data_IF_815628306102
#
_entry.id   IF_815628306102
#
_cell.length_a   1.000
_cell.length_b   1.000
_cell.length_c   1.000
_cell.angle_alpha   90.00
_cell.angle_beta   90.00
_cell.angle_gamma   90.00
#
_symmetry.space_group_name_H-M   'P 1'
#
loop_
_entity.id
_entity.type
_entity.pdbx_description
1 polymer ?
#
# COMPACT_ATOMS: atom_id res chain seq x y z
N UNK A 1 -17.83 3.26 32.59
CA UNK A 1 -17.98 3.51 30.99
C UNK A 1 -17.49 4.15 30.19
N UNK A 2 -17.44 5.85 30.82
CA UNK A 2 -17.08 6.83 30.36
C UNK A 2 -15.30 6.62 29.69
N UNK A 3 -14.54 6.11 30.49
CA UNK A 3 -13.21 5.57 30.50
C UNK A 3 -12.39 5.34 29.46
N UNK A 4 -13.27 3.77 28.95
CA UNK A 4 -12.75 2.87 27.82
C UNK A 4 -13.17 3.96 25.92
N UNK A 5 -14.09 4.59 26.26
CA UNK A 5 -14.43 5.55 24.82
C UNK A 5 -13.60 6.53 24.89
N UNK A 6 -13.06 7.83 26.11
CA UNK A 6 -11.95 8.78 26.33
C UNK A 6 -10.68 8.39 25.46
N UNK A 7 -10.39 6.38 26.17
CA UNK A 7 -9.04 6.12 25.40
C UNK A 7 -8.76 5.37 24.39
N UNK A 8 -9.87 5.93 23.63
CA UNK A 8 -10.20 5.09 21.94
C UNK A 8 -9.83 5.97 20.74
N UNK A 9 -9.85 7.30 21.07
CA UNK A 9 -9.81 8.30 19.99
C UNK A 9 -8.58 8.17 19.09
N UNK A 10 -7.49 7.40 19.20
CA UNK A 10 -5.86 7.37 18.59
C UNK A 10 -6.56 5.83 18.22
N UNK A 11 -7.03 5.01 18.49
CA UNK A 11 -7.62 3.40 18.06
C UNK A 11 -8.57 4.44 16.64
N UNK A 12 -10.00 4.61 16.76
CA UNK A 12 -10.41 5.50 16.25
C UNK A 12 -10.13 6.41 14.42
N UNK A 13 -8.74 7.50 14.84
CA UNK A 13 -8.28 8.25 14.07
C UNK A 13 -7.42 6.70 13.53
N UNK A 14 -6.75 5.63 13.98
CA UNK A 14 -5.83 4.63 12.93
C UNK A 14 -6.76 3.67 12.37
N UNK A 15 -8.24 3.58 12.86
CA UNK A 15 -9.50 2.81 11.84
C UNK A 15 -9.54 3.89 10.24
N UNK A 16 -9.53 5.30 10.66
CA UNK A 16 -9.94 6.01 9.24
C UNK A 16 -8.57 6.27 8.96
N UNK A 17 -7.76 6.08 8.88
CA UNK A 17 -6.16 6.54 8.53
C UNK A 17 -5.99 4.79 7.73
N UNK A 18 -6.62 3.72 7.94
CA UNK A 18 -6.33 2.47 7.89
C UNK A 18 -7.14 2.26 6.47
N UNK A 19 -8.22 2.57 6.66
CA UNK A 19 -9.23 2.44 5.75
C UNK A 19 -9.39 3.72 4.40
N UNK A 20 -8.51 4.38 4.97
CA UNK A 20 -7.95 5.57 3.74
C UNK A 20 -6.97 5.07 2.99
N UNK A 21 -6.10 4.38 3.68
CA UNK A 21 -5.03 4.14 3.41
C UNK A 21 -4.83 2.87 2.08
N UNK A 22 -5.96 2.15 2.20
CA UNK A 22 -6.38 0.59 1.91
C UNK A 22 -7.06 0.99 0.83
N UNK A 23 -7.60 2.06 0.51
CA UNK A 23 -8.56 2.35 -0.94
C UNK A 23 -6.89 3.15 -1.97
N UNK A 24 -6.44 4.05 -0.99
CA UNK A 24 -5.43 4.68 -1.55
C UNK A 24 -4.50 3.51 -2.31
N UNK A 25 -4.13 2.39 -1.61
CA UNK A 25 -3.47 1.17 -2.29
C UNK A 25 -4.19 0.63 -3.01
N UNK A 26 -5.27 0.18 -3.06
CA UNK A 26 -6.16 -0.06 -3.85
C UNK A 26 -5.96 0.32 -5.54
N UNK A 27 -6.11 1.96 -5.36
CA UNK A 27 -6.33 3.23 -6.35
C UNK A 27 -4.71 2.99 -6.92
N UNK A 28 -3.44 2.76 -6.12
CA UNK A 28 -2.27 2.64 -6.65
C UNK A 28 -1.96 1.43 -7.39
N UNK A 29 -2.57 0.38 -7.36
CA UNK A 29 -3.13 -0.74 -7.89
C UNK A 29 -3.21 -1.13 -8.93
N UNK A 30 -4.16 0.18 -9.49
CA UNK A 30 -5.27 0.04 -10.45
C UNK A 30 -4.60 1.49 -11.37
N UNK A 31 -3.67 1.88 -11.35
CA UNK A 31 -2.72 3.50 -11.82
C UNK A 31 -2.24 2.58 -12.41
N UNK A 32 -1.87 2.97 -14.33
CA UNK A 32 -0.87 3.02 -14.84
C UNK A 32 0.73 3.52 -15.25
N UNK A 33 0.14 4.44 -13.87
CA UNK A 33 2.05 5.41 -13.85
C UNK A 33 2.17 4.92 -12.94
N UNK A 34 2.72 3.83 -12.95
CA UNK A 34 3.92 3.42 -11.77
C UNK A 34 5.30 3.81 -12.58
N UNK A 35 5.70 3.57 -14.13
CA UNK A 35 6.65 4.66 -14.87
C UNK A 35 6.29 4.79 -15.94
N UNK A 36 6.86 6.07 -16.35
CA UNK A 36 6.83 7.02 -17.49
C UNK A 36 8.30 6.62 -18.16
N UNK A 37 7.74 6.11 -19.26
CA UNK A 37 8.43 5.61 -20.27
C UNK A 37 8.88 6.61 -21.74
N UNK A 38 9.49 7.77 -21.67
CA UNK A 38 10.12 8.63 -22.60
C UNK A 38 10.48 7.66 -23.90
N UNK A 39 9.90 8.20 -25.23
CA UNK A 39 10.37 7.04 -26.33
C UNK A 39 10.95 8.36 -27.45
N UNK A 40 12.12 7.60 -27.91
CA UNK A 40 12.42 8.37 -29.56
C UNK A 40 11.40 8.54 -30.47
N UNK A 41 10.99 7.72 -30.72
CA UNK A 41 10.29 6.84 -31.94
C UNK A 41 8.54 7.61 -31.78
N UNK A 42 8.18 8.32 -31.82
CA UNK A 42 7.13 9.31 -31.87
C UNK A 42 6.06 8.95 -33.40
N UNK A 43 6.72 7.82 -34.47
CA UNK A 43 5.82 7.19 -35.21
C UNK A 43 5.23 6.10 -35.02
N UNK A 44 4.97 5.48 -33.67
CA UNK A 44 4.01 4.71 -32.79
C UNK A 44 3.58 5.27 -31.98
N UNK A 45 4.46 5.60 -30.50
CA UNK A 45 3.65 6.23 -29.83
C UNK A 45 3.59 7.83 -30.02
N UNK A 46 2.68 8.52 -30.53
CA UNK A 46 2.55 9.75 -30.46
C UNK A 46 3.00 11.07 -29.65
N UNK A 47 2.62 10.58 -27.96
CA UNK A 47 2.98 11.13 -26.93
C UNK A 47 4.06 11.56 -26.58
N UNK A 48 4.75 10.46 -27.39
CA UNK A 48 6.34 10.25 -26.96
C UNK A 48 7.12 9.81 -25.58
N UNK A 49 5.74 9.58 -24.86
CA UNK A 49 5.19 8.89 -23.38
C UNK A 49 4.56 7.75 -23.33
N UNK A 50 5.09 6.70 -23.14
CA UNK A 50 4.27 5.25 -22.43
C UNK A 50 4.19 5.33 -20.63
N UNK A 51 2.49 5.15 -20.52
CA UNK A 51 2.57 4.46 -18.90
C UNK A 51 2.82 3.35 -19.16
N UNK A 52 3.73 2.83 -17.99
CA UNK A 52 3.81 1.63 -17.68
C UNK A 52 3.16 1.22 -16.15
N UNK A 53 2.32 0.70 -16.07
CA UNK A 53 1.77 -0.63 -14.66
C UNK A 53 2.17 -1.42 -14.26
N UNK A 54 1.68 -2.25 -13.53
CA UNK A 54 1.83 -3.57 -12.81
C UNK A 54 0.38 -4.07 -13.77
N UNK A 55 -0.41 -4.10 -14.01
CA UNK A 55 -1.21 -5.02 -14.97
C UNK A 55 -1.14 -3.98 -16.52
N UNK A 56 -0.98 -3.39 -16.75
CA UNK A 56 -1.47 -2.97 -18.34
C UNK A 56 0.09 -1.72 -18.53
N UNK A 57 0.64 -1.90 -19.85
CA UNK A 57 1.23 -0.98 -20.22
C UNK A 57 0.45 0.14 -21.43
N UNK A 58 0.34 1.39 -21.29
CA UNK A 58 -0.43 1.77 -22.08
C UNK A 58 0.04 3.35 -23.09
N UNK A 59 -0.07 3.49 -24.18
CA UNK A 59 0.29 4.64 -25.06
C UNK A 59 -0.84 5.59 -25.82
N UNK A 60 -0.22 6.76 -26.22
CA UNK A 60 -1.37 7.25 -27.33
C UNK A 60 -0.68 6.63 -28.61
N UNK A 61 -1.49 6.13 -29.89
CA UNK A 61 -1.04 5.77 -30.93
C UNK A 61 -1.20 7.05 -31.93
N UNK A 62 -0.41 6.79 -32.98
CA UNK A 62 -1.60 7.47 -34.39
C UNK A 62 -2.36 7.37 -35.02
N UNK A 63 -2.70 6.19 -34.75
CA UNK A 63 -4.14 5.86 -35.66
C UNK A 63 -5.21 5.46 -34.86
N UNK A 64 -4.92 5.98 -33.61
CA UNK A 64 -6.21 6.82 -32.54
C UNK A 64 -5.60 7.52 -30.98
N UNK A 65 -5.31 8.95 -31.90
CA UNK A 65 -4.87 9.71 -30.81
C UNK A 65 -6.01 10.04 -29.71
N UNK A 66 -7.18 9.30 -29.81
CA UNK A 66 -8.09 10.25 -28.87
C UNK A 66 -8.39 8.95 -28.20
N UNK A 67 -7.97 7.57 -28.33
CA UNK A 67 -8.04 6.49 -27.17
C UNK A 67 -6.64 6.02 -27.03
N UNK A 68 -6.58 5.51 -25.37
CA UNK A 68 -5.37 4.93 -25.04
C UNK A 68 -4.91 2.88 -25.73
N UNK A 69 -4.11 3.07 -26.41
CA UNK A 69 -3.57 1.56 -26.71
C UNK A 69 -2.90 0.89 -25.34
N UNK A 70 -3.93 -0.13 -24.68
CA UNK A 70 -3.63 -0.60 -23.25
C UNK A 70 -3.43 -2.36 -23.95
N UNK A 71 -2.06 -2.79 -23.58
CA UNK A 71 -1.51 -3.70 -23.68
C UNK A 71 -1.74 -4.43 -21.81
N UNK A 72 -2.02 -5.43 -21.49
CA UNK A 72 -2.10 -6.33 -20.76
C UNK A 72 -1.10 -7.02 -20.43
N UNK A 73 -0.51 -6.57 -18.82
CA UNK A 73 0.96 -7.39 -18.78
C UNK A 73 0.18 -8.66 -17.67
N UNK A 74 0.83 -9.83 -18.04
CA UNK A 74 0.50 -10.91 -16.86
C UNK A 74 1.44 -11.45 -16.10
N UNK A 75 1.17 -11.98 -15.16
CA UNK A 75 2.12 -12.47 -14.10
C UNK A 75 3.13 -13.98 -14.53
N UNK A 76 2.87 -14.26 -15.82
CA UNK A 76 3.70 -15.50 -16.42
C UNK A 76 4.31 -15.11 -17.68
N UNK A 77 3.95 -13.45 -18.22
CA UNK A 77 4.98 -12.95 -19.25
C UNK A 77 6.49 -12.72 -18.74
N UNK A 78 7.23 -14.00 -19.72
CA UNK A 78 8.80 -14.18 -19.05
C UNK A 78 9.51 -12.50 -19.64
N UNK A 79 9.27 -12.11 -20.08
CA UNK A 79 10.14 -10.72 -20.46
C UNK A 79 9.80 -9.74 -19.63
N UNK A 80 8.82 -9.65 -18.59
CA UNK A 80 9.06 -8.80 -17.55
C UNK A 80 9.91 -9.28 -16.47
N UNK A 81 10.63 -7.97 -16.37
CA UNK A 81 11.60 -8.12 -15.22
C UNK A 81 10.77 -8.47 -13.93
N UNK A 82 11.59 -9.11 -12.92
CA UNK A 82 11.06 -9.67 -11.83
C UNK A 82 10.13 -8.87 -10.49
N UNK A 83 9.95 -7.57 -10.83
CA UNK A 83 9.89 -6.44 -9.87
C UNK A 83 8.43 -6.50 -10.26
N UNK A 84 8.16 -6.82 -11.34
CA UNK A 84 6.28 -6.58 -11.56
C UNK A 84 5.87 -7.41 -11.43
N UNK A 85 6.41 -8.84 -11.71
CA UNK A 85 5.19 -9.92 -11.16
C UNK A 85 5.17 -10.05 -9.56
N UNK A 86 6.05 -9.77 -8.87
CA UNK A 86 6.57 -9.54 -7.45
C UNK A 86 5.11 -8.15 -6.77
N UNK A 87 5.37 -6.91 -7.81
CA UNK A 87 4.33 -6.01 -7.58
C UNK A 87 2.92 -6.54 -7.21
N UNK A 88 2.89 -7.22 -8.54
CA UNK A 88 1.38 -7.99 -8.82
C UNK A 88 0.99 -8.66 -7.45
N UNK A 89 1.80 -9.51 -7.21
CA UNK A 89 1.55 -10.76 -6.10
C UNK A 89 1.20 -9.80 -4.95
N UNK A 90 2.01 -8.71 -4.18
CA UNK A 90 2.44 -8.38 -2.97
C UNK A 90 1.39 -7.24 -2.28
N UNK A 91 1.04 -6.60 -3.61
CA UNK A 91 -0.29 -5.40 -3.55
C UNK A 91 -1.20 -6.15 -3.46
N UNK A 92 -1.73 -7.27 -4.43
CA UNK A 92 -2.78 -7.88 -4.15
C UNK A 92 -2.97 -8.72 -2.62
N UNK A 93 -2.25 -8.98 -2.19
CA UNK A 93 -1.74 -9.75 -0.35
C UNK A 93 -2.09 -8.58 0.13
N UNK A 94 -1.36 -7.52 0.31
CA UNK A 94 -1.57 -6.38 0.97
C UNK A 94 -3.25 -5.71 0.96
N UNK A 95 -3.90 -5.72 -0.11
CA UNK A 95 -5.38 -5.31 -0.21
C UNK A 95 -5.95 -6.37 0.48
N UNK A 96 -6.20 -7.89 0.51
CA UNK A 96 -6.27 -9.02 1.10
C UNK A 96 -6.27 -8.43 2.94
N UNK A 97 -5.27 -8.75 2.97
CA UNK A 97 -4.72 -7.94 4.41
C UNK A 97 -5.04 -7.06 5.09
N UNK A 98 -5.23 -5.58 4.42
CA UNK A 98 -5.64 -4.57 5.19
C UNK A 98 -7.56 -4.19 4.90
N UNK A 99 -8.14 -5.40 4.18
CA UNK A 99 -9.47 -5.07 4.34
C UNK A 99 -9.54 -6.43 5.50
N UNK A 100 -8.97 -7.40 6.13
CA UNK A 100 -9.51 -8.26 6.79
C UNK A 100 -8.56 -7.05 8.13
N UNK A 101 -7.91 -6.40 7.73
CA UNK A 101 -7.20 -5.52 9.24
C UNK A 101 -8.34 -4.39 9.38
N UNK A 102 -9.06 -3.72 8.49
CA UNK A 102 -10.39 -2.87 8.56
C UNK A 102 -11.26 -3.32 9.01
N UNK A 103 -11.64 -5.05 9.12
CA UNK A 103 -12.85 -5.70 9.56
C UNK A 103 -12.88 -5.94 10.98
N UNK A 104 -11.64 -6.31 11.06
CA UNK A 104 -11.29 -6.94 12.86
C UNK A 104 -10.86 -5.57 13.56
N UNK A 105 -10.70 -4.18 13.14
CA UNK A 105 -10.32 -3.35 13.36
C UNK A 105 -11.97 -2.84 13.90
N UNK A 106 -12.85 -2.86 12.79
CA UNK A 106 -14.33 -1.86 13.45
C UNK A 106 -15.01 -2.65 13.98
N UNK A 107 -14.31 -4.26 14.24
CA UNK A 107 -15.30 -5.03 15.43
C UNK A 107 -14.49 -4.82 16.88
N UNK A 108 -13.38 -4.59 16.87
CA UNK A 108 -13.01 -4.00 18.07
C UNK A 108 -13.43 -2.97 18.76
N UNK A 109 -13.49 -1.84 17.69
CA UNK A 109 -13.88 -0.37 18.26
C UNK A 109 -15.58 -0.57 18.06
N UNK A 110 -15.70 -1.47 17.86
CA UNK A 110 -17.88 -2.07 17.93
C UNK A 110 -17.99 -1.78 19.10
N UNK A 111 -16.47 -3.45 19.90
CA UNK A 111 -16.69 -3.67 21.15
C UNK A 111 -16.12 -2.59 22.43
N UNK A 112 -15.51 -1.86 21.93
CA UNK A 112 -15.39 -0.67 22.62
C UNK A 112 -16.53 0.25 23.30
N UNK A 113 -17.16 0.84 21.86
CA UNK A 113 -18.58 1.95 22.11
C UNK A 113 -19.57 1.36 22.71
N UNK A 114 -19.86 -0.27 22.08
CA UNK A 114 -21.10 -0.61 22.94
C UNK A 114 -21.14 -1.21 23.60
N UNK A 115 -19.77 -2.13 24.80
CA UNK A 115 -19.42 -2.35 25.94
C UNK A 115 -20.32 -3.77 25.89
N UNK A 116 -19.82 -4.92 24.58
CA UNK A 116 -20.22 -5.66 24.70
C UNK A 116 -19.35 -6.62 26.02
N UNK A 117 -20.31 -7.71 26.41
CA UNK A 117 -20.08 -8.27 27.86
C UNK A 117 -18.53 -8.60 27.52
N UNK A 118 -18.10 -9.23 26.92
CA UNK A 118 -16.83 -9.89 27.09
C UNK A 118 -15.51 -8.94 26.46
N UNK A 119 -15.12 -8.29 27.57
CA UNK A 119 -13.88 -7.44 27.54
C UNK A 119 -12.67 -8.05 27.35
N UNK A 120 -12.57 -9.43 27.82
CA UNK A 120 -11.11 -9.85 27.24
C UNK A 120 -10.85 -10.19 26.14
N UNK A 121 -11.70 -10.30 25.18
CA UNK A 121 -11.23 -10.13 23.82
C UNK A 121 -10.67 -9.02 22.88
N UNK A 122 -10.86 -7.55 23.75
CA UNK A 122 -10.81 -6.30 23.01
C UNK A 122 -9.40 -6.21 22.52
N UNK A 123 -8.64 -6.28 23.71
CA UNK A 123 -7.19 -6.49 23.33
C UNK A 123 -6.78 -6.66 22.23
N UNK A 124 -6.74 -8.05 22.06
CA UNK A 124 -6.42 -9.28 21.03
C UNK A 124 -6.49 -8.89 19.89
N UNK A 125 -7.76 -8.16 19.85
CA UNK A 125 -8.68 -7.56 18.21
C UNK A 125 -7.81 -6.53 17.80
N UNK A 126 -7.58 -5.77 18.64
CA UNK A 126 -6.87 -4.28 18.81
C UNK A 126 -4.96 -4.56 18.24
N UNK A 127 -4.32 -5.88 18.97
CA UNK A 127 -3.11 -6.45 18.30
C UNK A 127 -3.39 -7.25 17.47
N UNK A 128 -4.63 -7.81 16.64
CA UNK A 128 -4.29 -8.73 15.43
C UNK A 128 -4.41 -7.97 14.15
N UNK A 129 -5.36 -6.63 14.34
CA UNK A 129 -5.87 -5.52 13.35
C UNK A 129 -4.57 -4.81 12.81
N UNK A 130 -4.19 -4.62 14.30
CA UNK A 130 -2.55 -3.31 14.17
C UNK A 130 -1.44 -3.82 13.66
N UNK A 131 -1.12 -5.52 13.82
CA UNK A 131 -0.32 -6.63 13.14
C UNK A 131 -0.80 -6.03 11.80
N UNK A 132 -1.76 -6.52 10.86
CA UNK A 132 -2.26 -6.67 9.46
C UNK A 132 -1.95 -5.81 8.98
N UNK A 133 -2.19 -4.24 10.18
CA UNK A 133 -1.93 -3.23 9.46
C UNK A 133 -0.38 -2.59 8.65
N UNK A 134 0.20 -3.04 9.50
CA UNK A 134 1.67 -3.12 9.82
C UNK A 134 2.34 -3.91 8.55
N UNK A 135 1.45 -5.40 8.70
CA UNK A 135 1.71 -6.31 7.60
C UNK A 135 1.71 -5.44 5.73
N UNK A 136 0.43 -5.03 6.05
CA UNK A 136 -0.24 -4.58 4.71
C UNK A 136 0.52 -3.35 4.45
N UNK A 137 1.15 -2.49 5.06
CA UNK A 137 2.03 -1.03 4.80
C UNK A 137 3.44 -1.62 4.25
N UNK A 138 3.83 -2.92 4.48
CA UNK A 138 5.58 -3.42 4.83
C UNK A 138 5.15 -3.79 3.25
N UNK A 139 3.82 -5.21 2.94
CA UNK A 139 4.22 -5.59 1.59
C UNK A 139 3.89 -4.55 0.51
N UNK A 140 2.59 -3.53 0.99
CA UNK A 140 2.70 -2.32 0.32
C UNK A 140 4.30 -1.49 -0.58
N UNK A 141 4.51 -1.73 0.38
CA UNK A 141 6.16 -0.76 0.38
C UNK A 141 7.67 -1.24 -0.61
N UNK A 142 7.35 -2.71 -0.24
CA UNK A 142 8.38 -3.18 -1.10
C UNK A 142 8.38 -2.86 -2.26
N UNK A 143 7.11 -3.35 -2.90
CA UNK A 143 7.45 -3.60 -4.87
C UNK A 143 7.45 -2.08 -4.88
N UNK A 144 6.90 -0.95 -4.15
CA UNK A 144 6.92 0.40 -4.48
C UNK A 144 8.20 0.91 -4.63
N UNK A 145 8.91 0.48 -3.62
CA UNK A 145 10.64 0.89 -3.49
C UNK A 145 11.13 0.36 -4.27
N UNK A 146 11.11 -0.96 -4.82
CA UNK A 146 11.77 -1.64 -5.34
C UNK A 146 11.65 -1.06 -7.30
N UNK A 147 10.25 -0.71 -7.80
CA UNK A 147 9.95 -0.22 -8.93
C UNK A 147 10.37 0.91 -9.36
N UNK A 148 10.39 2.05 -8.15
CA UNK A 148 11.10 3.59 -7.68
C UNK A 148 12.81 3.19 -7.95
N UNK A 149 13.00 2.18 -7.21
CA UNK A 149 14.76 2.14 -7.21
C UNK A 149 14.88 1.67 -9.41
N UNK A 150 14.25 0.74 -9.79
CA UNK A 150 14.81 0.24 -11.20
C UNK A 150 14.29 1.45 -12.07
N UNK A 151 13.57 2.43 -11.45
CA UNK A 151 13.16 3.74 -12.33
C UNK A 151 14.54 4.71 -12.43
N UNK A 152 15.14 4.53 -10.67
CA UNK A 152 16.32 5.63 -10.80
C UNK A 152 17.28 5.18 -11.58
N UNK A 153 17.75 3.84 -11.39
CA UNK A 153 18.24 3.15 -12.13
C UNK A 153 17.98 2.70 -14.04
N UNK A 154 17.18 3.45 -14.57
CA UNK A 154 16.70 3.51 -15.81
C UNK A 154 16.85 2.08 -16.46
N UNK A 155 15.96 0.88 -15.52
CA UNK A 155 16.00 -0.24 -16.55
C UNK A 155 14.43 -0.64 -16.76
N UNK A 156 15.33 -1.67 -18.27
CA UNK A 156 14.46 -1.37 -19.47
C UNK A 156 13.81 -3.17 -19.29
N UNK A 157 12.52 -3.01 -19.93
CA UNK A 157 11.85 -3.98 -20.00
C UNK A 157 12.00 -4.13 -21.71
N UNK A 158 11.73 -5.85 -21.98
CA UNK A 158 12.60 -5.33 -22.83
C UNK A 158 10.98 -6.26 -23.89
N UNK A 159 9.99 -5.51 -23.70
CA UNK A 159 8.85 -5.93 -24.64
C UNK A 159 8.75 -6.83 -26.44
N UNK A 160 7.98 -7.30 -26.46
CA UNK A 160 8.21 -8.08 -27.54
C UNK A 160 7.03 -7.28 -28.60
N UNK A 161 7.66 -7.25 -29.90
CA UNK A 161 7.27 -6.56 -30.72
C UNK A 161 5.53 -6.34 -30.90
N UNK A 162 4.87 -7.11 -30.33
CA UNK A 162 3.31 -7.49 -30.78
C UNK A 162 2.70 -6.07 -29.61
N UNK A 163 3.50 -5.88 -29.12
CA UNK A 163 3.36 -4.90 -27.71
C UNK A 163 3.38 -3.26 -28.35
N UNK A 164 4.00 -3.32 -29.97
CA UNK A 164 4.16 -2.35 -30.28
C UNK A 164 5.11 -0.89 -29.62
N UNK A 165 5.81 -1.47 -28.80
CA UNK A 165 6.44 -0.55 -27.53
C UNK A 165 8.15 -0.61 -28.25
N UNK A 166 8.75 0.12 -27.91
CA UNK A 166 10.22 0.33 -28.28
C UNK A 166 10.97 -0.73 -26.85
N UNK A 167 11.96 -1.22 -27.63
CA UNK A 167 12.65 -2.56 -26.33
C UNK A 167 13.21 -1.26 -25.33
N UNK A 168 13.72 -0.48 -25.02
CA UNK A 168 14.38 0.33 -24.05
C UNK A 168 13.75 1.92 -24.67
N UNK A 169 13.23 2.51 -23.46
CA UNK A 169 12.99 3.77 -23.39
C UNK A 169 14.38 5.11 -23.30
N UNK A 170 14.53 6.20 -23.88
CA UNK A 170 15.50 6.98 -23.68
C UNK A 170 15.41 7.83 -22.02
N UNK A 171 14.72 7.52 -21.30
CA UNK A 171 14.56 8.04 -19.95
C UNK A 171 13.64 7.39 -19.27
N UNK A 172 13.63 7.46 -18.21
CA UNK A 172 12.38 7.33 -17.44
C UNK A 172 12.27 7.97 -16.28
N UNK A 173 10.99 8.10 -15.70
CA UNK A 173 10.75 9.21 -14.97
C UNK A 173 9.60 8.15 -13.74
N UNK A 174 9.43 8.67 -12.62
CA UNK A 174 8.69 7.99 -11.43
C UNK A 174 7.67 8.73 -11.42
N UNK A 175 6.28 7.71 -11.76
CA UNK A 175 5.00 7.92 -11.77
C UNK A 175 4.35 8.31 -10.80
N UNK A 176 2.85 9.21 -10.89
CA UNK A 176 2.47 9.64 -9.62
C UNK A 176 1.63 8.18 -8.76
N UNK A 177 1.34 7.15 -9.66
CA UNK A 177 1.36 6.11 -8.89
C UNK A 177 2.09 5.62 -7.33
N UNK A 178 3.54 5.99 -7.76
CA UNK A 178 4.44 5.51 -6.84
C UNK A 178 4.38 5.96 -5.66
N UNK A 179 4.35 7.71 -5.50
CA UNK A 179 4.29 8.55 -5.10
C UNK A 179 2.73 8.18 -3.99
N UNK A 180 1.74 7.91 -4.08
CA UNK A 180 0.22 7.78 -3.87
C UNK A 180 0.64 6.72 -3.08
N UNK A 181 1.57 5.31 -3.37
CA UNK A 181 1.35 4.21 -3.00
C UNK A 181 2.09 4.14 -1.55
N UNK A 182 3.39 5.10 -1.73
CA UNK A 182 4.09 5.01 -0.76
C UNK A 182 3.70 5.80 0.81
N UNK A 183 3.18 7.06 0.12
CA UNK A 183 1.88 7.72 1.10
C UNK A 183 1.14 7.05 1.45
N UNK A 184 0.30 6.23 1.25
CA UNK A 184 -0.71 4.89 1.13
C UNK A 184 0.01 4.18 2.64
N UNK A 185 1.40 3.47 2.00
CA UNK A 185 2.16 2.62 3.02
C UNK A 185 1.86 2.96 4.07
N UNK A 186 3.26 4.24 4.21
CA UNK A 186 3.54 5.18 5.25
C UNK A 186 1.81 5.13 6.37
N UNK A 187 0.69 5.73 5.70
CA UNK A 187 -0.66 6.31 6.39
C UNK A 187 -0.97 4.87 7.47
N UNK A 188 -0.69 3.64 6.04
CA UNK A 188 -1.04 2.23 6.96
C UNK A 188 -0.49 1.94 8.16
N UNK A 189 0.99 2.19 7.85
CA UNK A 189 1.82 1.99 9.04
C UNK A 189 1.29 2.84 10.53
N UNK A 190 1.37 3.98 10.03
CA UNK A 190 1.02 5.15 11.61
C UNK A 190 0.17 4.55 12.28
N UNK A 191 -1.55 3.80 11.19
CA UNK A 191 -2.70 3.02 11.21
C UNK A 191 -2.18 2.19 12.26
N UNK A 192 -1.35 1.40 11.88
CA UNK A 192 -1.41 -0.03 12.64
C UNK A 192 -0.50 0.04 13.51
N UNK A 193 0.28 1.38 14.02
CA UNK A 193 1.12 1.75 14.97
C UNK A 193 0.21 2.05 16.54
N UNK A 194 -0.87 2.79 15.65
CA UNK A 194 -2.46 3.39 16.67
C UNK A 194 -2.93 2.19 17.20
N UNK A 195 -3.15 1.45 16.29
CA UNK A 195 -3.82 0.05 16.88
C UNK A 195 -2.66 -0.58 17.93
N UNK A 196 -1.73 -0.77 17.89
CA UNK A 196 -0.68 -1.58 18.83
C UNK A 196 -0.79 -0.57 20.01
N UNK A 197 -0.64 0.61 19.91
CA UNK A 197 -0.70 1.49 20.62
C UNK A 197 -1.52 0.53 21.86
N UNK A 198 -3.14 0.25 21.63
CA UNK A 198 -3.97 -0.01 22.89
C UNK A 198 -3.46 -1.39 23.56
N UNK A 199 -3.16 0.32 24.88
CA UNK A 199 -3.14 -1.03 26.36
C UNK A 199 -1.53 -1.05 25.72
N UNK A 200 -0.19 -0.30 25.07
CA UNK A 200 1.27 -0.43 25.86
C UNK A 200 1.39 0.74 26.61
N UNK A 201 0.00 1.40 27.38
CA UNK A 201 0.61 2.24 29.05
C UNK A 201 0.18 1.21 30.03
N UNK A 202 -0.15 0.37 29.95
CA UNK A 202 0.20 -0.39 31.48
C UNK A 202 1.69 -0.91 31.53
N UNK A 203 2.04 -1.14 30.89
CA UNK A 203 3.62 -2.00 31.55
C UNK A 203 4.80 -0.86 31.85
N UNK A 204 4.71 0.58 31.14
CA UNK A 204 5.71 1.57 31.22
C UNK A 204 5.12 2.56 33.16
N UNK A 205 3.90 2.05 32.84
CA UNK A 205 3.09 2.80 34.39
C UNK A 205 3.58 1.78 35.70
N UNK A 206 3.06 0.77 35.26
CA UNK A 206 3.70 -0.25 36.31
C UNK A 206 4.89 -0.44 36.54
N UNK A 207 6.23 0.86 35.95
CA UNK A 207 7.08 0.56 36.44
C UNK A 207 7.88 1.65 37.33
N UNK A 208 7.10 2.98 37.56
CA UNK A 208 7.21 3.90 38.81
C UNK A 208 6.45 3.44 39.78
N UNK A 209 5.62 2.75 40.30
CA UNK A 209 5.10 2.27 40.88
C UNK A 209 5.92 1.11 42.12
N UNK A 210 6.70 0.27 41.37
CA UNK A 210 7.25 -0.84 42.45
C UNK A 210 8.71 -0.09 43.09
N UNK A 211 8.91 1.80 42.49
CA UNK A 211 10.16 1.81 43.30
C UNK A 211 9.71 2.66 44.47
N UNK A 212 8.75 2.64 44.72
CA UNK A 212 8.23 3.44 46.03
C UNK A 212 7.41 3.09 46.89
N UNK A 213 7.47 1.76 47.51
CA UNK A 213 7.04 0.61 48.21
C UNK A 213 7.88 -0.04 48.97
N UNK A 214 9.02 0.04 49.31
CA UNK A 214 10.13 -0.79 50.14
C UNK A 214 10.86 0.26 51.29
N UNK A 215 10.01 0.46 52.24
CA UNK A 215 10.70 1.16 53.40
C UNK A 215 9.92 1.54 54.23
N UNK A 216 9.65 0.57 55.44
CA UNK A 216 8.72 0.24 56.24
C UNK A 216 8.60 -1.12 57.08
#
# INVERSE_FOLDING_TARGET
MIYLAHTAHRQFLGLAAGFLAWILIMATAGLNEWRLWQVEDVSVVTSGVAWVGIWRACFYSQVLPQFENCQSLSISDDFLPTEIPVAQVLIMLAVICGLAANIIGALAMRMVYFSVADRRNIRPMFLLAGTLYVLTGTLSLVPLVWNMTSVLNNSAINFPPEYNLPAAPVRQHVGSAIALGILASILMLIGGLLFLSYRYSAICAGKLTYSTGGGG
#
